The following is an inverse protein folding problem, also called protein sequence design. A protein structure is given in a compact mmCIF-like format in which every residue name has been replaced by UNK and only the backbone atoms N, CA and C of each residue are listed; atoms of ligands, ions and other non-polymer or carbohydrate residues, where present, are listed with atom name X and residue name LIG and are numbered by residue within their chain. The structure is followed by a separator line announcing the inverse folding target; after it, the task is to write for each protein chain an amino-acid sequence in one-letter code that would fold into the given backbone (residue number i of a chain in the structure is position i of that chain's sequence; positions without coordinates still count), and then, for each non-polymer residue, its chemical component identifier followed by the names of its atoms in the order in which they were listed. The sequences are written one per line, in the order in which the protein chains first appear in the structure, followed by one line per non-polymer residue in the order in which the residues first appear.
data_IF_946923089926
#
_entry.id   IF_946923089926
#
_cell.length_a   1.000
_cell.length_b   1.000
_cell.length_c   1.000
_cell.angle_alpha   90.00
_cell.angle_beta   90.00
_cell.angle_gamma   90.00
#
_symmetry.space_group_name_H-M   'P 1'
#
loop_
_entity.id
_entity.type
_entity.pdbx_description
1 polymer ?
#
# COMPACT_ATOMS: atom_id res chain seq x y z
N UNK A 1 11.40 10.01 15.47
CA UNK A 1 12.93 9.95 14.57
C UNK A 1 12.91 9.52 13.41
N UNK A 2 13.99 9.69 12.86
CA UNK A 2 14.40 9.74 11.13
C UNK A 2 14.99 8.59 10.76
N UNK A 3 13.70 7.41 10.41
CA UNK A 3 15.02 6.08 9.82
C UNK A 3 15.60 6.56 8.41
N UNK A 4 17.09 5.89 8.71
CA UNK A 4 17.55 5.90 7.71
C UNK A 4 17.65 4.66 7.05
N UNK A 5 16.67 4.52 5.70
CA UNK A 5 16.64 3.10 4.73
C UNK A 5 17.71 2.91 3.89
N UNK A 6 18.65 1.99 3.36
CA UNK A 6 19.18 1.71 2.40
C UNK A 6 18.39 1.39 0.78
N UNK A 7 18.21 2.70 0.05
CA UNK A 7 17.38 2.36 -0.72
C UNK A 7 17.55 1.48 -2.06
N UNK A 8 18.79 0.79 -1.99
CA UNK A 8 19.86 0.01 -2.40
C UNK A 8 19.62 -1.39 -1.86
N UNK A 9 19.18 -1.36 -0.86
CA UNK A 9 19.37 -2.93 0.10
C UNK A 9 17.63 -3.22 -0.50
N UNK A 10 17.61 -4.99 -0.59
CA UNK A 10 16.43 -5.56 -0.77
C UNK A 10 15.44 -5.44 0.84
N UNK A 11 14.44 -5.48 0.88
CA UNK A 11 13.42 -5.53 2.43
C UNK A 11 12.36 -6.70 2.10
N UNK A 12 12.00 -7.25 3.36
CA UNK A 12 11.02 -8.19 3.10
C UNK A 12 9.73 -7.19 4.16
N UNK A 13 8.59 -7.96 3.99
CA UNK A 13 7.03 -7.37 4.72
C UNK A 13 7.66 -7.62 6.09
N UNK A 14 8.77 -8.76 6.44
CA UNK A 14 8.89 -8.30 7.88
C UNK A 14 9.79 -6.80 8.41
N UNK A 15 10.57 -6.92 7.53
CA UNK A 15 11.68 -5.40 7.62
C UNK A 15 10.42 -4.17 7.86
N UNK A 16 9.68 -4.21 6.70
CA UNK A 16 8.81 -3.18 6.65
C UNK A 16 7.91 -2.62 7.97
N UNK A 17 7.73 -3.92 8.90
CA UNK A 17 6.63 -3.60 9.70
C UNK A 17 7.38 -3.28 10.93
N UNK A 18 9.07 -2.95 10.93
CA UNK A 18 9.78 -2.25 11.81
C UNK A 18 9.50 -0.93 11.54
N UNK A 19 9.39 -0.17 10.43
CA UNK A 19 9.63 1.14 10.32
C UNK A 19 8.21 1.66 10.85
N UNK A 20 8.16 2.65 12.03
CA UNK A 20 7.30 2.74 12.90
C UNK A 20 7.30 4.53 12.62
N UNK A 21 8.24 4.66 11.46
CA UNK A 21 7.37 6.26 10.89
C UNK A 21 6.59 6.60 10.24
N UNK A 22 6.42 8.04 10.25
CA UNK A 22 5.03 8.71 9.34
C UNK A 22 5.21 8.46 7.84
N UNK A 23 6.55 7.58 7.50
CA UNK A 23 6.47 7.88 6.15
C UNK A 23 6.05 6.77 5.10
N UNK A 24 4.78 7.00 4.24
CA UNK A 24 4.51 6.61 3.47
C UNK A 24 5.55 5.84 1.73
N UNK A 25 5.35 4.20 2.15
CA UNK A 25 6.45 3.51 1.26
C UNK A 25 5.81 2.38 0.64
N UNK A 26 6.33 1.86 -0.32
CA UNK A 26 6.00 0.24 -0.48
C UNK A 26 7.50 0.12 -0.94
N UNK A 27 7.01 -1.46 -0.92
CA UNK A 27 8.21 -2.40 -1.72
C UNK A 27 7.74 -2.44 -3.00
N UNK A 28 8.25 -2.72 -4.30
CA UNK A 28 8.37 -3.08 -5.28
C UNK A 28 9.57 -4.41 -5.19
N UNK A 29 9.01 -5.21 -5.61
CA UNK A 29 10.46 -6.71 -5.46
C UNK A 29 11.71 -6.43 -4.65
N UNK A 30 11.32 -5.79 -3.26
CA UNK A 30 12.05 -5.35 -2.07
C UNK A 30 12.65 -4.42 -2.35
N UNK A 31 12.54 -3.58 -3.31
CA UNK A 31 13.42 -2.48 -3.14
C UNK A 31 12.40 -1.31 -2.72
N UNK A 32 12.40 -0.26 -1.90
CA UNK A 32 11.58 1.29 -1.30
C UNK A 32 11.64 2.13 -2.52
N UNK A 33 10.03 2.43 -2.84
CA UNK A 33 9.68 3.16 -3.43
C UNK A 33 8.61 4.37 -2.37
N UNK A 34 9.05 5.90 -2.66
CA UNK A 34 8.66 6.79 -1.70
C UNK A 34 7.48 7.17 -2.24
N UNK A 35 6.51 7.38 -1.30
CA UNK A 35 5.08 7.81 -1.57
C UNK A 35 4.71 9.31 -1.85
N UNK A 36 5.62 9.80 -1.98
CA UNK A 36 5.80 11.33 -1.92
C UNK A 36 6.07 12.35 -2.67
N UNK A 37 5.57 13.38 -3.09
CA UNK A 37 4.76 14.13 -2.70
C UNK A 37 3.62 13.75 -2.13
N UNK A 38 2.67 13.81 -1.23
CA UNK A 38 1.43 13.44 -0.94
C UNK A 38 0.60 13.63 -1.67
N UNK A 39 -0.55 12.92 -2.66
CA UNK A 39 -1.53 13.59 -3.38
C UNK A 39 -1.83 14.85 -3.14
N UNK A 40 -2.12 15.28 -4.52
CA UNK A 40 -2.80 16.51 -4.78
C UNK A 40 -4.47 16.10 -4.68
N UNK A 41 -5.16 18.12 -4.07
CA UNK A 41 -6.64 17.16 -3.46
C UNK A 41 -7.24 17.13 -5.14
N UNK A 42 -7.14 17.47 -6.05
CA UNK A 42 -7.63 16.62 -7.54
C UNK A 42 -7.81 15.62 -7.40
N UNK A 43 -6.30 15.17 -7.12
CA UNK A 43 -6.23 13.29 -7.19
C UNK A 43 -7.65 12.46 -5.63
N UNK A 44 -7.09 13.51 -4.52
CA UNK A 44 -8.43 12.80 -3.35
C UNK A 44 -9.56 13.36 -3.94
N UNK A 45 -10.39 14.18 -4.46
CA UNK A 45 -11.84 14.55 -5.29
C UNK A 45 -12.05 13.35 -6.40
N UNK A 46 -11.43 13.12 -7.21
CA UNK A 46 -11.55 11.67 -7.98
C UNK A 46 -11.92 10.44 -7.52
N UNK A 47 -10.94 10.29 -6.14
CA UNK A 47 -11.34 9.12 -5.64
C UNK A 47 -12.19 9.00 -4.30
N UNK A 48 -12.28 10.26 -4.05
CA UNK A 48 -13.58 10.33 -3.71
C UNK A 48 -14.89 10.18 -4.16
N UNK A 49 -14.98 10.77 -5.26
CA UNK A 49 -16.30 9.84 -6.52
C UNK A 49 -16.47 8.65 -6.95
N UNK A 50 -15.05 8.21 -7.31
CA UNK A 50 -14.92 6.60 -7.81
C UNK A 50 -15.23 5.83 -6.70
N UNK A 51 -14.64 6.08 -5.38
CA UNK A 51 -15.19 5.09 -4.42
C UNK A 51 -16.57 5.01 -4.02
N UNK A 52 -17.27 6.48 -4.18
CA UNK A 52 -18.51 6.40 -3.77
C UNK A 52 -19.61 5.27 -4.81
N UNK A 53 -19.36 5.66 -5.66
CA UNK A 53 -19.80 4.63 -7.03
C UNK A 53 -19.86 3.04 -6.66
N UNK A 54 -18.54 2.53 -6.35
CA UNK A 54 -17.85 1.31 -6.15
C UNK A 54 -19.19 1.15 -4.79
N UNK A 55 -18.54 2.00 -4.11
CA UNK A 55 -19.22 1.77 -2.53
C UNK A 55 -20.85 1.15 -2.67
N UNK A 56 -21.55 1.88 -3.23
CA UNK A 56 -23.06 2.30 -4.04
C UNK A 56 -23.16 1.18 -4.47
N UNK A 57 -22.56 0.99 -5.75
CA UNK A 57 -22.74 -0.76 -6.22
C UNK A 57 -22.57 -1.80 -5.61
N UNK A 58 -21.43 -2.04 -5.31
CA UNK A 58 -21.49 -3.53 -4.02
C UNK A 58 -22.18 -3.28 -3.04
N UNK A 59 -22.93 -2.17 -2.06
CA UNK A 59 -24.00 -2.69 -1.54
C UNK A 59 -24.94 -3.03 -2.06
N UNK A 60 -25.14 -3.43 -3.06
CA UNK A 60 -26.29 -3.84 -3.77
C UNK A 60 -26.51 -5.48 -4.17
N UNK A 61 -25.96 -6.49 -2.60
CA UNK A 61 -26.30 -7.65 -2.49
C UNK A 61 -25.34 -8.30 -3.14
N UNK A 62 -24.00 -7.51 -2.91
CA UNK A 62 -22.16 -8.07 -3.79
C UNK A 62 -22.03 -8.58 -2.62
N UNK A 63 -21.24 -9.77 -2.52
CA UNK A 63 -19.67 -9.91 -1.38
C UNK A 63 -18.56 -9.33 -1.58
N UNK A 64 -18.66 -8.47 -2.73
CA UNK A 64 -17.29 -7.41 -2.78
C UNK A 64 -17.23 -6.38 -1.68
N UNK A 65 -15.95 -5.75 -1.40
CA UNK A 65 -15.63 -4.78 -0.39
C UNK A 65 -14.51 -4.24 -1.14
N UNK A 66 -14.82 -2.58 -0.99
CA UNK A 66 -13.60 -1.71 -1.60
C UNK A 66 -13.16 -0.89 -0.07
N UNK A 67 -11.52 -1.17 -0.77
CA UNK A 67 -10.50 -0.56 0.29
C UNK A 67 -9.91 0.67 -0.71
N UNK A 68 -9.50 2.44 -0.11
CA UNK A 68 -9.17 3.25 -0.89
C UNK A 68 -7.60 3.08 -0.37
N UNK A 69 -6.80 3.64 -0.96
CA UNK A 69 -5.72 3.62 -0.36
C UNK A 69 -5.88 5.28 1.29
N UNK A 70 -5.19 5.26 2.16
CA UNK A 70 -3.98 3.79 2.07
C UNK A 70 -4.38 2.48 2.65
N UNK A 71 -3.39 2.04 2.13
CA UNK A 71 -4.40 0.40 2.68
C UNK A 71 -3.52 -0.63 2.32
N UNK A 72 -2.43 -1.68 2.33
CA UNK A 72 -1.17 -2.71 2.16
C UNK A 72 -1.75 -3.56 1.72
N UNK A 73 -1.55 -3.92 -0.04
CA UNK A 73 -1.67 -4.62 -0.67
C UNK A 73 -0.16 -6.02 -0.88
N UNK A 74 -0.24 -7.12 0.15
CA UNK A 74 0.76 -7.63 -0.14
C UNK A 74 0.89 -8.25 -1.25
N UNK A 75 1.79 -8.56 -1.94
CA UNK A 75 1.67 -9.97 -3.04
C UNK A 75 2.83 -10.66 -3.35
N UNK A 76 2.41 -11.86 -2.86
CA UNK A 76 3.57 -13.10 -2.12
C UNK A 76 3.04 -13.73 -3.67
N UNK A 77 4.70 -14.70 -3.49
CA UNK A 77 4.44 -15.90 -4.69
C UNK A 77 3.89 -16.85 -3.83
N UNK A 78 3.78 -18.01 -4.83
CA UNK A 78 2.89 -19.33 -4.24
C UNK A 78 3.99 -19.85 -3.61
N UNK A 79 3.24 -20.37 -2.01
CA UNK A 79 3.82 -20.94 -0.65
C UNK A 79 4.92 -19.95 -0.13
N UNK A 80 4.96 -18.71 -0.47
CA UNK A 80 5.82 -17.68 0.28
C UNK A 80 4.59 -17.76 1.66
N UNK A 81 5.84 -17.25 2.78
CA UNK A 81 5.55 -16.89 3.86
C UNK A 81 5.24 -15.82 4.05
N UNK A 82 4.00 -14.88 4.78
CA UNK A 82 4.02 -13.29 4.61
C UNK A 82 5.50 -12.20 5.17
N UNK A 83 6.56 -13.29 6.16
CA UNK A 83 7.60 -12.56 6.56
C UNK A 83 8.64 -12.28 5.42
N UNK A 84 8.62 -13.06 4.00
CA UNK A 84 9.53 -13.32 3.67
C UNK A 84 9.04 -12.29 1.91
N UNK A 85 7.70 -11.92 1.83
CA UNK A 85 7.38 -11.11 0.96
C UNK A 85 7.84 -9.77 0.93
N UNK A 86 8.20 -10.27 -0.54
CA UNK A 86 9.39 -8.49 -0.96
C UNK A 86 8.39 -7.11 -1.80
N UNK A 87 6.66 -7.75 -2.00
CA UNK A 87 6.24 -6.69 -2.96
C UNK A 87 5.14 -6.35 -1.84
N UNK A 88 4.70 -4.96 -1.17
CA UNK A 88 4.07 -4.51 -0.29
C UNK A 88 3.29 -3.23 -1.55
N UNK A 89 2.18 -2.83 -1.52
CA UNK A 89 1.89 -1.96 -2.43
C UNK A 89 1.07 -1.22 -1.95
N UNK A 90 0.30 0.02 -1.88
CA UNK A 90 -0.15 1.39 -1.43
C UNK A 90 -1.40 1.89 -2.82
N UNK A 91 -2.14 0.79 -3.58
CA UNK A 91 -2.69 1.05 -4.47
C UNK A 91 -4.48 2.16 -4.05
#
# INVERSE_FOLDING_TARGET
MELELDLNKKYTYADYLTWLDEKRRELYNGFIRMMTPAPAMKHQAVLSELNTEFVNFLRKKKKCKIFPAPFDVRLPNIGENDEKITTVLQP
#
